data_IF_935050725783
#
_entry.id   IF_935050725783
#
_cell.length_a   1.000
_cell.length_b   1.000
_cell.length_c   1.000
_cell.angle_alpha   90.00
_cell.angle_beta   90.00
_cell.angle_gamma   90.00
#
_symmetry.space_group_name_H-M   'P 1'
#
loop_
_entity.id
_entity.type
_entity.pdbx_description
1 polymer ?
#
# COMPACT_ATOMS: atom_id res chain seq x y z
N UNK A 1 19.47 3.60 -2.51
CA UNK A 1 18.93 4.11 -2.25
C UNK A 1 17.51 4.77 -2.14
N UNK A 2 16.45 4.50 -2.34
CA UNK A 2 15.32 4.24 -2.90
C UNK A 2 14.70 6.39 -3.24
N UNK A 3 14.17 6.21 -3.79
CA UNK A 3 13.68 8.16 -4.72
C UNK A 3 12.67 7.71 -3.66
N UNK A 4 11.85 7.64 -3.10
CA UNK A 4 10.57 7.34 -2.64
C UNK A 4 10.13 7.08 -1.09
N UNK A 5 9.55 8.01 -0.39
CA UNK A 5 8.55 7.15 0.86
C UNK A 5 7.34 6.30 0.44
N UNK A 6 7.37 5.72 1.34
CA UNK A 6 5.27 4.99 0.81
C UNK A 6 4.68 5.33 2.66
N UNK A 7 3.48 5.71 2.64
CA UNK A 7 2.62 5.93 3.68
C UNK A 7 1.69 5.02 3.32
N UNK A 8 1.86 3.90 4.63
CA UNK A 8 0.52 3.24 4.68
C UNK A 8 -0.09 3.38 6.21
N UNK A 9 -1.43 2.78 6.32
CA UNK A 9 -2.79 2.64 7.59
C UNK A 9 -2.12 2.20 8.50
N UNK A 10 -1.57 0.97 8.22
CA UNK A 10 -1.50 -0.24 9.21
C UNK A 10 -0.06 -0.52 9.72
N UNK A 11 0.24 -1.49 10.33
CA UNK A 11 1.55 -2.60 10.57
C UNK A 11 0.91 -3.52 9.21
N UNK A 12 -0.15 -4.09 9.23
CA UNK A 12 -0.81 -5.17 8.51
C UNK A 12 0.09 -4.82 6.72
N UNK A 13 -0.64 -3.51 6.73
CA UNK A 13 -0.78 -3.13 5.48
C UNK A 13 1.24 -2.94 4.97
N UNK A 14 2.49 -2.46 5.92
CA UNK A 14 3.26 -2.49 5.70
C UNK A 14 4.03 -3.92 6.09
N UNK A 15 3.35 -4.99 6.03
CA UNK A 15 3.51 -6.47 6.19
C UNK A 15 3.36 -6.69 4.89
N UNK A 16 2.19 -6.50 4.23
CA UNK A 16 2.05 -7.10 3.23
C UNK A 16 3.14 -6.33 2.39
N UNK A 17 3.51 -4.84 2.18
CA UNK A 17 4.03 -4.42 1.23
C UNK A 17 5.57 -5.21 1.15
N UNK A 18 5.94 -5.17 2.47
CA UNK A 18 7.49 -6.08 2.81
C UNK A 18 7.27 -7.48 1.64
N UNK A 19 6.64 -7.95 2.15
CA UNK A 19 6.44 -9.34 1.20
C UNK A 19 6.20 -9.47 0.10
N UNK A 20 5.00 -7.93 -0.48
CA UNK A 20 5.12 -7.78 -2.19
C UNK A 20 6.43 -7.37 -2.74
N UNK A 21 7.35 -6.19 -2.11
CA UNK A 21 8.64 -5.96 -2.74
C UNK A 21 9.70 -6.97 -2.20
N UNK A 22 9.89 -7.97 -1.43
CA UNK A 22 10.48 -9.27 -1.39
C UNK A 22 10.40 -10.18 -2.80
N UNK A 23 9.28 -10.32 -2.97
CA UNK A 23 8.60 -11.17 -3.88
C UNK A 23 9.01 -10.74 -5.39
N UNK A 24 8.92 -9.33 -5.30
CA UNK A 24 9.18 -8.35 -6.16
C UNK A 24 11.14 -8.39 -6.62
N UNK A 25 11.74 -8.84 -5.40
CA UNK A 25 13.23 -8.69 -5.51
C UNK A 25 13.88 -7.35 -5.52
N UNK A 26 12.57 -6.28 -5.00
CA UNK A 26 12.74 -4.98 -4.36
C UNK A 26 13.55 -4.82 -3.21
N UNK A 27 14.53 -4.08 -3.09
CA UNK A 27 15.01 -3.64 -1.81
C UNK A 27 14.49 -2.87 -1.35
N UNK A 28 14.14 -2.82 0.15
CA UNK A 28 13.35 -1.60 0.70
C UNK A 28 13.94 -1.51 1.90
N UNK A 29 13.97 -0.25 2.43
CA UNK A 29 14.43 -0.29 4.05
C UNK A 29 13.15 0.04 5.54
N UNK A 30 13.39 -0.18 6.00
CA UNK A 30 12.21 -0.09 7.18
C UNK A 30 11.72 1.70 7.31
N UNK A 31 13.02 2.51 7.04
CA UNK A 31 12.57 3.73 6.61
C UNK A 31 12.06 4.35 5.50
N UNK A 32 11.80 3.51 4.84
CA UNK A 32 10.84 3.63 3.22
C UNK A 32 9.49 3.82 3.68
N UNK A 33 9.28 2.66 4.35
CA UNK A 33 7.76 2.78 4.59
C UNK A 33 7.24 3.19 6.11
N UNK A 34 6.39 4.24 5.97
CA UNK A 34 5.67 4.67 7.26
C UNK A 34 4.55 4.55 7.80
N UNK A 35 3.97 4.79 9.11
CA UNK A 35 2.97 5.04 9.36
C UNK A 35 2.49 5.65 10.41
N UNK A 36 0.86 6.14 9.99
CA UNK A 36 0.74 7.79 10.56
C UNK A 36 0.95 7.81 12.06
N UNK A 37 0.79 7.03 13.23
CA UNK A 37 1.35 6.21 13.97
C UNK A 37 1.63 5.38 14.53
N UNK A 38 2.48 4.97 15.58
CA UNK A 38 3.54 3.80 15.98
C UNK A 38 2.42 2.09 16.52
N UNK A 39 0.76 2.69 16.47
CA UNK A 39 0.12 1.52 17.20
C UNK A 39 -1.13 1.53 16.86
N UNK A 40 -1.60 2.51 16.28
CA UNK A 40 -2.89 2.07 15.75
C UNK A 40 -2.96 3.43 14.30
N UNK A 41 -3.23 3.09 13.10
CA UNK A 41 -3.52 3.43 11.96
C UNK A 41 -4.84 3.17 11.42
N UNK A 42 -5.52 3.84 11.27
CA UNK A 42 -6.64 3.88 10.07
C UNK A 42 -6.32 4.70 8.99
N UNK A 43 -7.27 5.05 7.78
CA UNK A 43 -7.62 6.07 7.14
C UNK A 43 -7.14 7.41 7.84
N UNK A 44 -8.49 7.18 8.78
CA UNK A 44 -8.64 8.77 9.56
C UNK A 44 -7.72 9.44 9.95
N UNK A 45 -6.70 8.40 10.71
CA UNK A 45 -5.46 8.70 11.38
C UNK A 45 -3.75 8.69 10.17
N UNK A 46 -4.35 8.27 9.04
CA UNK A 46 -3.40 8.38 8.00
C UNK A 46 -3.80 10.36 7.18
N UNK A 47 -5.06 9.97 7.29
CA UNK A 47 -5.62 11.38 6.24
C UNK A 47 -4.92 12.86 7.23
N UNK A 48 -5.01 12.59 8.58
CA UNK A 48 -4.54 13.70 9.83
C UNK A 48 -3.56 14.01 9.51
N UNK A 49 -2.92 12.83 9.48
CA UNK A 49 -1.34 12.44 9.34
C UNK A 49 -0.33 13.13 8.06
N UNK A 50 -0.93 13.11 7.13
CA UNK A 50 -0.31 13.03 5.72
C UNK A 50 0.58 14.11 5.82
N UNK A 51 0.65 15.45 6.14
CA UNK A 51 0.74 16.38 6.29
C UNK A 51 2.35 16.63 6.92
N UNK A 52 2.32 15.70 8.36
CA UNK A 52 3.27 15.35 9.29
C UNK A 52 4.19 14.53 8.07
N UNK A 53 4.07 13.16 7.69
CA UNK A 53 4.34 12.57 6.85
C UNK A 53 5.28 12.91 5.88
N UNK A 54 4.44 14.30 4.98
CA UNK A 54 5.27 14.32 3.80
C UNK A 54 6.08 15.74 4.53
N UNK A 55 6.18 16.36 5.44
CA UNK A 55 7.45 16.91 6.55
C UNK A 55 8.13 15.86 6.94
N UNK A 56 8.31 14.73 7.10
CA UNK A 56 9.27 13.82 7.89
C UNK A 56 10.15 12.90 6.33
N UNK A 57 8.80 12.90 5.46
CA UNK A 57 10.29 12.43 4.24
C UNK A 57 10.68 13.32 3.43
N UNK A 58 10.15 14.35 3.51
CA UNK A 58 11.14 15.88 2.84
C UNK A 58 12.70 15.90 3.04
N UNK A 59 12.88 15.41 3.66
CA UNK A 59 14.18 15.28 4.39
C UNK A 59 14.94 14.37 3.80
N UNK A 60 14.68 12.74 3.47
CA UNK A 60 15.64 11.36 2.55
C UNK A 60 14.72 11.68 1.16
N UNK A 61 13.62 11.87 0.77
CA UNK A 61 13.13 11.95 -0.57
C UNK A 61 11.98 13.14 -1.03
N UNK A 62 12.10 13.33 -2.20
CA UNK A 62 11.79 14.20 -3.05
C UNK A 62 10.36 13.48 -3.96
N UNK A 63 9.42 11.90 -3.32
CA UNK A 63 8.47 11.76 -4.11
C UNK A 63 7.94 10.82 -2.62
N UNK A 64 6.61 10.62 -2.47
CA UNK A 64 5.91 9.75 -1.36
C UNK A 64 5.04 9.50 -2.30
N UNK A 65 4.39 8.21 -1.90
CA UNK A 65 3.62 7.16 -2.51
C UNK A 65 2.66 7.35 -0.96
N UNK A 66 1.39 7.88 -1.00
CA UNK A 66 0.29 7.40 0.26
C UNK A 66 -0.55 6.25 -1.03
N UNK A 67 -0.32 5.08 0.00
CA UNK A 67 -1.52 3.68 -0.07
C UNK A 67 -2.88 3.96 1.03
N UNK A 68 -4.25 3.39 0.17
CA UNK A 68 -4.76 3.87 1.21
C UNK A 68 -5.99 2.83 0.84
N UNK A 69 -6.29 2.13 1.56
CA UNK A 69 -7.57 1.01 1.50
C UNK A 69 -8.88 2.06 1.18
N UNK A 70 -9.44 1.42 0.01
CA UNK A 70 -10.51 2.32 -0.29
C UNK A 70 -11.99 2.23 0.26
N UNK A 71 -11.81 0.61 0.91
CA UNK A 71 -13.62 0.17 1.17
C UNK A 71 -14.93 0.54 0.40
N UNK A 72 -14.95 0.78 -1.12
CA UNK A 72 -15.77 1.04 -1.56
C UNK A 72 -15.80 2.67 -1.03
N UNK A 73 -15.93 3.44 -0.30
CA UNK A 73 -15.77 4.95 0.02
C UNK A 73 -15.46 6.11 -1.09
N UNK A 74 -16.32 6.55 -1.89
CA UNK A 74 -15.98 7.63 -2.70
C UNK A 74 -15.78 9.42 -1.67
N UNK A 75 -16.05 9.21 -0.16
CA UNK A 75 -15.94 10.13 -0.02
C UNK A 75 -14.27 10.75 1.23
N UNK A 76 -14.20 8.94 0.81
CA UNK A 76 -12.46 9.35 1.56
C UNK A 76 -11.78 9.66 0.33
N UNK A 77 -11.75 9.15 -0.92
CA UNK A 77 -11.21 9.63 -1.81
C UNK A 77 -11.09 10.81 -2.32
N UNK A 78 -11.90 11.21 -1.91
CA UNK A 78 -12.28 12.65 -2.21
C UNK A 78 -11.07 13.76 -1.36
N UNK A 79 -11.51 13.07 0.14
CA UNK A 79 -10.96 13.86 1.50
C UNK A 79 -9.91 14.05 1.23
N UNK A 80 -8.72 12.88 0.49
CA UNK A 80 -7.49 12.61 0.55
C UNK A 80 -7.20 13.29 -0.71
N UNK A 81 -7.95 12.87 -1.95
CA UNK A 81 -7.52 13.82 -3.11
C UNK A 81 -7.17 15.35 -2.49
N UNK A 82 -8.62 16.32 -2.10
CA UNK A 82 -8.23 17.20 -1.43
C UNK A 82 -6.94 17.69 -0.91
N UNK A 83 -6.78 17.30 0.36
CA UNK A 83 -5.96 16.95 1.18
C UNK A 83 -4.43 16.57 0.65
N UNK A 84 -4.51 16.21 -0.32
CA UNK A 84 -3.26 15.71 -1.43
C UNK A 84 -2.97 16.94 -2.22
N UNK A 85 -4.31 18.23 -2.50
CA UNK A 85 -3.57 18.90 -3.29
C UNK A 85 -3.24 20.05 -2.35
N UNK A 86 -4.10 20.36 -1.39
CA UNK A 86 -3.23 21.55 -0.24
C UNK A 86 -1.81 20.63 0.15
N UNK A 87 -1.97 19.79 0.56
CA UNK A 87 -0.12 19.64 0.61
C UNK A 87 1.13 19.54 -0.28
N UNK A 88 0.51 19.55 -1.45
CA UNK A 88 1.17 19.57 -3.09
C UNK A 88 1.44 21.01 -3.18
N UNK A 89 0.51 22.23 -3.05
CA UNK A 89 0.49 23.07 -3.54
C UNK A 89 1.31 23.90 -2.00
N UNK A 90 1.38 23.63 -0.71
CA UNK A 90 2.10 23.73 0.35
C UNK A 90 3.93 23.09 0.01
N UNK A 91 3.83 22.28 -0.29
CA UNK A 91 4.92 21.55 -0.78
C UNK A 91 5.83 21.26 -2.58
N UNK A 92 6.06 22.39 -2.94
CA UNK A 92 5.92 22.14 -4.53
C UNK A 92 6.74 21.20 -5.05
N UNK A 93 8.14 21.36 -4.38
CA UNK A 93 9.32 20.67 -4.49
C UNK A 93 8.77 18.90 -4.18
N UNK A 94 7.75 18.49 -3.51
CA UNK A 94 7.69 17.15 -3.09
C UNK A 94 6.64 16.97 -4.46
N UNK A 95 6.94 15.35 -4.98
CA UNK A 95 5.97 14.40 -5.20
C UNK A 95 4.99 13.41 -4.70
N UNK A 96 3.92 13.97 -4.52
CA UNK A 96 2.91 13.26 -3.83
C UNK A 96 1.86 12.45 -4.32
N UNK A 97 1.83 10.79 -4.48
CA UNK A 97 0.99 10.07 -5.05
C UNK A 97 0.13 9.61 -4.09
N UNK A 98 -1.39 9.25 -4.62
CA UNK A 98 -2.22 8.70 -3.81
C UNK A 98 -2.57 7.60 -4.81
N UNK A 99 -2.78 6.44 -4.07
CA UNK A 99 -2.93 5.09 -4.57
C UNK A 99 -4.26 4.20 -3.40
N UNK A 100 -5.85 4.08 -4.10
CA UNK A 100 -6.40 3.37 -3.36
C UNK A 100 -6.19 1.68 -3.83
N UNK A 101 -6.39 0.96 -2.61
CA UNK A 101 -6.17 -0.23 -2.99
C UNK A 101 -8.28 -0.57 -3.00
N UNK A 102 -8.90 -0.97 -4.09
CA UNK A 102 -10.16 -1.02 -4.69
C UNK A 102 -10.93 -1.83 -3.33
N UNK A 103 -10.20 -2.62 -2.41
CA UNK A 103 -10.80 -3.39 -1.63
C UNK A 103 -9.57 -3.46 -0.61
N UNK A 104 -8.48 -3.90 -0.40
CA UNK A 104 -7.66 -3.39 0.82
C UNK A 104 -6.57 -3.93 -0.12
N UNK A 105 -5.15 -3.40 0.55
CA UNK A 105 -3.83 -3.92 0.16
C UNK A 105 -3.21 -5.58 0.01
N UNK A 106 -4.04 -6.16 0.96
CA UNK A 106 -3.76 -7.73 0.97
C UNK A 106 -4.09 -8.01 -1.06
N UNK A 107 -4.69 -7.57 -1.73
CA UNK A 107 -5.56 -7.90 -3.00
C UNK A 107 -4.53 -7.68 -3.48
N UNK A 108 -3.36 -6.64 -3.60
CA UNK A 108 -2.45 -6.44 -4.62
C UNK A 108 -1.61 -7.26 -3.99
N UNK A 109 -1.07 -7.96 -3.28
CA UNK A 109 -0.04 -8.91 -3.08
C UNK A 109 -0.67 -10.48 -3.21
N UNK A 110 -1.69 -10.39 -3.85
CA UNK A 110 -2.29 -11.67 -5.35
C UNK A 110 -1.16 -11.06 -6.51
N UNK A 111 -1.21 -9.97 -6.78
CA UNK A 111 -0.59 -9.63 -8.07
C UNK A 111 0.81 -10.37 -8.10
N UNK A 112 1.28 -10.86 -7.01
CA UNK A 112 2.44 -11.58 -7.15
C UNK A 112 2.36 -13.33 -7.18
N UNK A 113 0.98 -13.60 -7.61
CA UNK A 113 0.68 -14.89 -7.83
C UNK A 113 -0.24 -14.90 -8.88
N UNK A 114 0.03 -14.82 -10.10
CA UNK A 114 -0.43 -14.80 -11.53
C UNK A 114 -1.26 -16.31 -11.65
N UNK A 115 -0.49 -17.60 -11.29
CA UNK A 115 -1.02 -18.52 -11.98
C UNK A 115 -2.62 -18.75 -11.14
N UNK A 116 -2.47 -18.36 -9.89
CA UNK A 116 -3.24 -18.43 -8.76
C UNK A 116 -4.48 -17.19 -9.20
N UNK A 117 -4.15 -16.02 -9.87
CA UNK A 117 -5.02 -15.74 -10.19
C UNK A 117 -6.02 -15.56 -11.54
N UNK A 118 -5.09 -16.59 -12.58
CA UNK A 118 -5.61 -17.20 -13.82
C UNK A 118 -6.20 -18.30 -13.35
N UNK A 119 -6.29 -19.13 -12.29
CA UNK A 119 -6.74 -20.43 -11.92
C UNK A 119 -8.05 -19.70 -10.90
N UNK A 120 -8.33 -18.53 -10.36
CA UNK A 120 -9.18 -18.45 -10.08
C UNK A 120 -10.80 -17.63 -10.86
N UNK A 121 -9.73 -17.42 -12.55
CA UNK A 121 -10.30 -16.63 -13.35
C UNK A 121 -10.59 -15.15 -13.22
N UNK A 122 -9.48 -14.60 -12.58
CA UNK A 122 -10.06 -13.20 -11.90
C UNK A 122 -8.49 -12.72 -12.99
N UNK A 123 -8.79 -11.75 -13.82
CA UNK A 123 -7.68 -10.70 -14.53
C UNK A 123 -6.95 -9.89 -13.71
N UNK A 124 -7.44 -9.21 -12.61
CA UNK A 124 -7.38 -8.29 -11.73
C UNK A 124 -7.35 -8.54 -10.44
N UNK A 125 -6.22 -8.24 -9.52
CA UNK A 125 -6.55 -8.65 -8.18
C UNK A 125 -7.13 -7.56 -7.59
N UNK A 126 -7.25 -6.44 -7.66
CA UNK A 126 -8.67 -5.96 -6.94
C UNK A 126 -9.90 -6.41 -7.35
N UNK A 127 -10.11 -7.19 -7.97
CA UNK A 127 -11.60 -7.57 -8.50
C UNK A 127 -12.26 -8.77 -7.71
N UNK A 128 -10.67 -9.62 -7.05
CA UNK A 128 -10.98 -10.87 -6.41
C UNK A 128 -11.70 -10.33 -5.27
N UNK A 129 -13.22 -11.24 -4.92
CA UNK A 129 -13.90 -10.93 -4.20
C UNK A 129 -13.60 -11.11 -2.37
N UNK A 130 -12.71 -12.26 -2.44
CA UNK A 130 -12.17 -12.87 -1.09
C UNK A 130 -10.67 -12.78 -1.17
N UNK A 131 -9.65 -11.63 -1.51
CA UNK A 131 -8.81 -11.69 -1.47
C UNK A 131 -7.32 -12.49 -0.49
N UNK A 132 -8.15 -12.86 0.66
CA UNK A 132 -7.16 -13.04 1.80
C UNK A 132 -7.36 -14.95 2.08
N UNK A 133 -8.62 -15.16 0.96
CA UNK A 133 -8.93 -16.38 1.29
C UNK A 133 -8.18 -17.30 -0.05
N UNK A 134 -8.19 -16.14 -0.91
CA UNK A 134 -7.33 -16.72 -2.36
C UNK A 134 -5.54 -16.64 -2.13
N UNK A 135 -5.11 -15.93 -1.27
CA UNK A 135 -3.66 -15.51 -0.80
C UNK A 135 -3.74 -17.15 0.32
N UNK A 136 -4.05 -17.66 1.10
CA UNK A 136 -3.91 -18.50 2.32
C UNK A 136 -4.15 -19.76 0.91
N UNK A 137 -4.66 -19.77 0.53
CA UNK A 137 -4.79 -21.06 -0.92
C UNK A 137 -3.90 -21.07 -1.28
N UNK A 138 -3.22 -19.98 -2.08
CA UNK A 138 -1.66 -19.38 -2.75
C UNK A 138 -0.83 -20.21 -1.92
N UNK A 139 -0.20 -19.89 -0.81
CA UNK A 139 0.34 -20.19 0.20
C UNK A 139 0.31 -21.49 0.33
N UNK A 140 -0.65 -22.20 1.12
CA UNK A 140 -0.63 -23.75 1.15
C UNK A 140 -0.24 -24.74 0.05
N UNK A 141 -0.61 -23.94 -1.06
CA UNK A 141 -0.35 -24.82 -2.23
C UNK A 141 1.12 -24.77 -2.71
N UNK A 142 1.73 -23.84 -2.80
CA UNK A 142 3.37 -23.55 -2.70
C UNK A 142 4.05 -24.71 -1.87
N UNK A 143 3.37 -24.25 -0.22
CA UNK A 143 4.02 -25.20 0.71
C UNK A 143 4.25 -26.91 0.50
N UNK A 144 2.64 -26.83 0.01
CA UNK A 144 2.81 -28.52 -0.47
C UNK A 144 4.14 -28.89 -2.21
N UNK A 145 4.14 -27.65 -2.44
CA UNK A 145 5.16 -28.69 -3.83
C UNK A 145 6.59 -28.18 -3.27
N UNK A 146 6.81 -27.25 -2.07
CA UNK A 146 8.43 -27.23 -1.97
C UNK A 146 8.68 -25.93 -2.94
N UNK A 147 7.91 -25.28 -3.18
CA UNK A 147 8.54 -23.64 -4.19
C UNK A 147 8.94 -22.70 -3.62
N UNK A 148 9.20 -22.71 -2.27
CA UNK A 148 9.70 -21.45 -1.37
C UNK A 148 11.51 -21.67 -1.31
#
# INVERSE_FOLDING_TARGET
MNKFGIAVEGESDRKILKEIFEKLNINIEDDDIKLPTAHSGGKDQLYKNMQKLVSKFSYRYKCIIFLVDYDNSEDWAEKFKTRKDEIQRQNPQMKIYLHFAKQEIESWLLGCYDDSLKEAKNEEPDNVSDPVKLLEKCIKKKEKNNEF
#
